data_IF_404166323014
#
_entry.id   IF_404166323014
#
_cell.length_a   1.000
_cell.length_b   1.000
_cell.length_c   1.000
_cell.angle_alpha   90.00
_cell.angle_beta   90.00
_cell.angle_gamma   90.00
#
_symmetry.space_group_name_H-M   'P 1'
#
loop_
_entity.id
_entity.type
_entity.pdbx_description
1 polymer ?
#
# COMPACT_ATOMS: atom_id res chain seq x y z
N UNK A 1 20.75 -2.71 -3.62
CA UNK A 1 19.73 -2.53 -2.76
C UNK A 1 19.73 -0.95 -3.06
N UNK A 2 19.45 -0.51 -3.62
CA UNK A 2 19.28 1.08 -3.94
C UNK A 2 18.29 2.23 -4.53
N UNK A 3 16.89 1.45 -3.93
CA UNK A 3 15.57 2.37 -4.03
C UNK A 3 16.23 3.63 -2.96
N UNK A 4 16.02 4.54 -3.69
CA UNK A 4 16.34 6.01 -3.06
C UNK A 4 15.12 5.87 -1.71
N UNK A 5 14.03 5.36 -2.34
CA UNK A 5 12.83 5.22 -1.34
C UNK A 5 13.07 4.36 -0.20
N UNK A 6 13.83 3.53 0.25
CA UNK A 6 14.34 2.31 1.34
C UNK A 6 15.43 3.14 2.07
N UNK A 7 16.14 3.93 1.24
CA UNK A 7 17.49 5.06 2.22
C UNK A 7 16.59 6.44 2.87
N UNK A 8 16.03 7.09 1.71
CA UNK A 8 15.20 8.46 2.69
C UNK A 8 14.11 7.78 3.83
N UNK A 9 13.48 6.19 4.20
CA UNK A 9 12.45 6.08 4.12
C UNK A 9 12.69 6.02 6.17
N UNK A 10 11.97 6.70 7.33
CA UNK A 10 12.59 6.20 8.39
C UNK A 10 11.61 5.18 8.49
N UNK A 11 12.15 4.26 10.03
CA UNK A 11 12.13 3.09 10.42
C UNK A 11 10.48 2.84 10.45
N UNK A 12 9.86 3.46 10.78
CA UNK A 12 8.33 3.30 10.73
C UNK A 12 7.55 3.16 9.13
N UNK A 13 7.93 3.59 8.25
CA UNK A 13 7.78 4.28 6.77
C UNK A 13 8.23 2.73 6.05
N UNK A 14 9.80 2.62 6.52
CA UNK A 14 10.10 1.29 6.42
C UNK A 14 9.25 0.25 6.61
N UNK A 15 8.80 -0.61 7.84
CA UNK A 15 7.61 -1.48 8.29
C UNK A 15 6.30 -1.25 6.77
N UNK A 16 5.92 -0.58 7.10
CA UNK A 16 4.71 0.11 6.23
C UNK A 16 5.19 -0.07 4.39
N UNK A 17 5.98 -0.10 3.88
CA UNK A 17 6.76 -0.28 2.38
C UNK A 17 6.57 -1.62 2.65
N UNK A 18 7.54 -2.34 3.29
CA UNK A 18 7.19 -3.78 3.23
C UNK A 18 6.16 -4.31 3.14
N UNK A 19 5.41 -4.07 4.11
CA UNK A 19 3.62 -4.45 4.51
C UNK A 19 2.82 -4.25 2.99
N UNK A 20 3.00 -2.92 2.36
CA UNK A 20 2.73 -2.76 1.10
C UNK A 20 3.54 -3.73 -0.43
N UNK A 21 4.31 -4.20 -0.06
CA UNK A 21 4.90 -4.86 -1.04
C UNK A 21 4.46 -6.70 -0.58
N UNK A 22 4.56 -6.62 0.74
CA UNK A 22 3.88 -8.16 0.72
C UNK A 22 2.38 -8.52 0.66
N UNK A 23 2.15 -7.28 0.54
CA UNK A 23 0.14 -7.24 0.28
C UNK A 23 -0.05 -6.83 -1.20
N UNK A 24 0.78 -6.68 -2.14
CA UNK A 24 0.43 -6.69 -3.10
C UNK A 24 0.71 -7.72 -3.98
N UNK A 25 -0.49 -8.15 -5.02
CA UNK A 25 -0.40 -9.00 -5.62
C UNK A 25 0.27 -9.53 -6.79
N UNK A 26 0.70 -10.69 -6.68
CA UNK A 26 2.11 -11.33 -7.58
C UNK A 26 1.23 -11.31 -9.14
N UNK A 27 0.16 -11.89 -8.65
CA UNK A 27 -0.56 -12.38 -10.01
C UNK A 27 -2.20 -11.78 -9.89
N UNK A 28 -2.71 -11.95 -10.98
CA UNK A 28 -4.51 -10.96 -11.18
C UNK A 28 -5.19 -11.94 -10.01
N UNK A 29 -5.99 -11.08 -9.43
CA UNK A 29 -6.81 -11.54 -8.44
C UNK A 29 -8.03 -11.53 -8.36
N UNK A 30 -9.12 -12.53 -8.14
CA UNK A 30 -10.78 -11.42 -8.53
C UNK A 30 -10.37 -11.02 -7.29
N UNK A 31 -11.06 -10.13 -6.67
CA UNK A 31 -12.12 -9.17 -5.75
C UNK A 31 -13.52 -8.78 -5.60
N UNK A 32 -13.72 -8.84 -4.50
CA UNK A 32 -15.04 -8.07 -4.50
C UNK A 32 -14.92 -7.28 -4.16
N UNK A 33 -14.96 -5.94 -4.63
CA UNK A 33 -15.31 -4.33 -3.89
C UNK A 33 -16.33 -4.03 -4.28
N UNK A 34 -16.89 -3.04 -3.74
CA UNK A 34 -17.88 -2.00 -3.66
C UNK A 34 -19.17 -2.89 -4.45
N UNK A 35 -19.41 -4.14 -3.87
CA UNK A 35 -20.57 -5.41 -4.28
C UNK A 35 -20.16 -5.71 -6.11
N UNK A 36 -19.21 -4.88 -6.53
CA UNK A 36 -18.89 -5.61 -8.12
C UNK A 36 -17.24 -6.08 -7.69
N UNK A 37 -17.68 -7.22 -9.07
CA UNK A 37 -16.53 -8.27 -9.05
C UNK A 37 -15.18 -7.19 -9.63
N UNK A 38 -13.94 -7.01 -9.13
CA UNK A 38 -12.98 -6.23 -9.22
C UNK A 38 -11.71 -7.34 -9.76
N UNK A 39 -11.34 -7.34 -10.73
CA UNK A 39 -9.66 -8.13 -10.33
C UNK A 39 -8.61 -7.30 -10.22
N UNK A 40 -8.42 -6.98 -9.18
CA UNK A 40 -6.65 -6.72 -8.78
C UNK A 40 -5.56 -6.87 -9.97
N UNK A 41 -4.74 -6.20 -10.13
CA UNK A 41 -3.76 -6.27 -11.47
C UNK A 41 -2.71 -6.83 -10.28
N UNK A 42 -1.72 -7.66 -10.93
CA UNK A 42 -0.69 -7.33 -10.40
C UNK A 42 0.16 -6.20 -10.31
N UNK A 43 0.71 -6.26 -8.37
CA UNK A 43 1.11 -4.91 -7.80
C UNK A 43 -0.08 -4.15 -7.33
N UNK A 44 -1.31 -4.60 -7.82
CA UNK A 44 -2.57 -3.90 -6.76
C UNK A 44 -2.85 -4.60 -5.66
N UNK A 45 -3.43 -3.72 -4.79
CA UNK A 45 -4.20 -4.77 -3.29
C UNK A 45 -5.45 -3.93 -3.13
N UNK A 46 -6.25 -4.10 -2.37
CA UNK A 46 -7.47 -3.66 -1.86
C UNK A 46 -7.28 -3.69 0.03
N UNK A 47 -6.63 -2.47 0.49
CA UNK A 47 -6.85 -2.60 2.47
C UNK A 47 -7.66 -1.39 2.91
N UNK A 48 -7.28 -1.50 4.14
CA UNK A 48 -8.03 0.00 4.81
C UNK A 48 -6.63 0.77 5.73
N UNK A 49 -6.79 1.37 6.61
CA UNK A 49 -5.73 1.73 7.57
C UNK A 49 -5.53 0.82 8.89
N UNK A 50 -6.90 0.66 9.41
CA UNK A 50 -6.75 -0.29 10.12
C UNK A 50 -6.27 -1.74 9.91
N UNK A 51 -6.12 -1.91 9.10
CA UNK A 51 -5.62 -3.37 8.22
C UNK A 51 -4.15 -3.11 8.11
N UNK A 52 -3.79 -1.97 7.50
CA UNK A 52 -2.37 -1.80 7.89
C UNK A 52 -1.75 -1.48 8.80
N UNK A 53 -2.77 -0.37 9.96
CA UNK A 53 -1.82 -0.54 11.30
C UNK A 53 -1.75 -1.99 11.73
N UNK A 54 -2.65 -2.66 11.53
CA UNK A 54 -2.08 -3.87 12.34
C UNK A 54 -1.26 -4.62 11.81
N UNK A 55 -0.74 -4.75 10.56
CA UNK A 55 -0.08 -5.69 9.71
C UNK A 55 1.33 -5.17 10.05
N UNK A 56 1.18 -3.63 10.02
CA UNK A 56 2.89 -3.31 9.54
C UNK A 56 3.49 -2.83 11.15
N UNK A 57 2.52 -2.92 12.43
CA UNK A 57 2.80 -2.74 13.69
C UNK A 57 3.09 -1.44 14.05
N UNK A 58 2.57 -0.62 13.50
CA UNK A 58 2.61 0.86 14.01
C UNK A 58 1.64 1.93 13.46
N UNK A 59 1.75 2.84 14.38
CA UNK A 59 0.64 3.96 14.33
C UNK A 59 -0.07 4.59 13.37
N UNK A 60 -1.21 4.55 13.33
CA UNK A 60 -2.00 5.20 12.51
C UNK A 60 -1.84 6.70 11.81
N UNK A 61 -0.90 7.41 12.31
CA UNK A 61 -0.34 8.43 12.17
C UNK A 61 0.89 8.06 10.82
N UNK A 62 1.67 6.74 11.88
CA UNK A 62 2.62 6.70 10.75
C UNK A 62 2.18 6.23 9.51
N UNK A 63 1.20 5.10 9.82
CA UNK A 63 1.20 4.94 8.30
C UNK A 63 0.21 5.29 7.26
N UNK A 64 -0.49 6.32 7.70
CA UNK A 64 -1.05 8.03 6.75
C UNK A 64 0.27 9.02 6.42
N UNK A 65 1.17 8.64 7.05
CA UNK A 65 2.55 9.56 6.70
C UNK A 65 3.43 8.69 5.79
N UNK A 66 3.45 7.57 5.94
CA UNK A 66 4.27 6.44 5.18
C UNK A 66 3.74 6.96 3.49
N UNK A 67 2.06 6.43 3.69
CA UNK A 67 1.72 6.29 2.21
C UNK A 67 1.60 8.23 1.78
N UNK A 68 1.84 9.37 2.28
CA UNK A 68 1.18 10.25 1.53
C UNK A 68 3.04 10.59 1.22
N UNK A 69 3.96 9.82 1.78
CA UNK A 69 5.39 9.39 1.54
C UNK A 69 6.08 8.79 0.08
N UNK A 70 5.50 7.48 0.13
CA UNK A 70 5.68 6.90 -1.10
C UNK A 70 4.72 7.41 -2.47
N UNK A 71 3.50 7.80 -2.02
CA UNK A 71 2.86 8.75 -2.91
C UNK A 71 3.46 9.81 -4.13
N UNK A 72 4.37 10.49 -2.96
CA UNK A 72 5.08 12.07 -3.29
C UNK A 72 6.48 11.05 -3.97
N UNK A 73 7.00 10.36 -3.49
CA UNK A 73 7.57 9.68 -4.41
C UNK A 73 7.30 9.05 -5.47
N UNK A 74 6.30 9.10 -5.97
CA UNK A 74 5.78 8.33 -7.17
C UNK A 74 5.87 6.62 -7.18
N UNK A 75 5.95 6.19 -5.68
CA UNK A 75 6.47 4.60 -5.46
C UNK A 75 5.18 4.05 -5.62
N UNK A 76 4.00 4.54 -5.01
CA UNK A 76 2.53 4.24 -4.90
C UNK A 76 1.73 5.09 -5.33
N UNK A 77 0.24 4.70 -6.11
CA UNK A 77 -0.66 5.25 -6.10
C UNK A 77 -1.79 4.54 -5.61
N UNK A 78 -2.65 5.45 -4.82
CA UNK A 78 -3.87 5.39 -3.97
C UNK A 78 -4.90 6.06 -4.30
N UNK A 79 -6.05 5.09 -4.74
CA UNK A 79 -7.33 5.19 -4.83
C UNK A 79 -8.46 5.23 -3.37
N UNK A 80 -8.69 6.27 -3.02
CA UNK A 80 -10.07 5.73 -1.91
C UNK A 80 -10.95 6.10 -2.14
N UNK A 81 -11.74 4.81 -1.70
CA UNK A 81 -13.29 5.11 -1.49
C UNK A 81 -14.14 5.00 -0.32
N UNK A 82 -15.58 4.98 -0.37
CA UNK A 82 -16.16 4.42 1.23
C UNK A 82 -15.73 3.24 1.19
N UNK A 83 -15.32 2.18 0.78
CA UNK A 83 -15.04 0.82 0.68
C UNK A 83 -13.84 0.18 0.58
N UNK A 84 -12.95 1.32 1.35
CA UNK A 84 -11.70 1.32 1.87
C UNK A 84 -10.40 1.80 0.60
N UNK A 85 -9.37 1.47 0.40
CA UNK A 85 -8.55 2.28 -0.85
C UNK A 85 -7.68 1.37 -1.10
N UNK A 86 -7.59 1.32 -2.85
CA UNK A 86 -6.88 0.45 -3.88
C UNK A 86 -5.58 1.26 -4.00
N UNK A 87 -4.82 0.24 -3.51
CA UNK A 87 -3.11 0.70 -3.50
C UNK A 87 -2.52 -0.08 -4.80
N UNK A 88 -1.77 0.47 -5.41
CA UNK A 88 -1.19 -0.02 -6.48
C UNK A 88 0.56 0.50 -6.06
N UNK A 89 1.28 -0.28 -6.34
CA UNK A 89 2.86 -0.22 -6.39
C UNK A 89 3.07 0.09 -8.16
N UNK A 90 3.43 1.23 -8.49
CA UNK A 90 4.31 1.46 -9.64
C UNK A 90 5.39 1.14 -10.14
N UNK A 91 6.21 1.34 -8.97
CA UNK A 91 7.99 1.13 -9.32
C UNK A 91 8.19 -0.03 -7.97
N UNK A 92 9.15 -1.14 -8.63
CA UNK A 92 8.96 -2.13 -8.10
C UNK A 92 10.64 -2.44 -8.11
#
# INVERSE_FOLDING_TARGET
MDSITWQQSAPPQKAVLITVLLMANHAPQAWRWQGQNFTAQPGQFITSIPKLVKNAGVSEKNVRTALKNLVAMKFITEQTTKHGRLITVVNW
#
